data_IF_904575952240
#
_entry.id   IF_904575952240
#
_cell.length_a   1.000
_cell.length_b   1.000
_cell.length_c   1.000
_cell.angle_alpha   90.00
_cell.angle_beta   90.00
_cell.angle_gamma   90.00
#
_symmetry.space_group_name_H-M   'P 1'
#
loop_
_entity.id
_entity.type
_entity.pdbx_description
1 polymer ?
#
# COMPACT_ATOMS: atom_id res chain seq x y z
N UNK A 1 -0.52 3.20 34.60
CA UNK A 1 -0.95 3.39 33.52
C UNK A 1 -0.40 3.77 32.46
N UNK A 2 0.19 3.15 31.15
CA UNK A 2 0.71 3.64 29.57
C UNK A 2 -0.22 4.63 29.07
N UNK A 3 0.77 6.04 29.30
CA UNK A 3 0.28 6.90 28.42
C UNK A 3 0.05 6.88 26.73
N UNK A 4 -0.69 6.63 26.47
CA UNK A 4 -0.40 6.13 24.36
C UNK A 4 -1.17 7.30 23.95
N UNK A 5 -0.13 7.95 22.79
CA UNK A 5 -0.21 8.74 22.39
C UNK A 5 -0.91 8.66 20.96
N UNK A 6 -2.72 8.52 21.20
CA UNK A 6 -3.60 8.07 19.71
C UNK A 6 -3.07 9.02 18.49
N UNK A 7 -3.13 10.34 18.93
CA UNK A 7 -2.82 11.27 17.74
C UNK A 7 -1.59 10.77 17.12
N UNK A 8 -0.64 10.55 17.49
CA UNK A 8 0.60 10.02 17.09
C UNK A 8 1.22 8.92 16.18
N UNK A 9 -0.34 7.97 16.81
CA UNK A 9 -0.44 6.53 15.98
C UNK A 9 -1.01 7.15 14.64
N UNK A 10 -2.42 7.95 14.81
CA UNK A 10 -3.03 8.03 13.85
C UNK A 10 -2.19 9.22 12.84
N UNK A 11 -1.47 10.06 12.99
CA UNK A 11 -0.05 10.68 12.48
C UNK A 11 1.01 9.96 11.97
N UNK A 12 1.55 8.45 12.19
CA UNK A 12 1.96 7.59 11.76
C UNK A 12 1.74 6.97 10.38
N UNK A 13 0.12 6.52 10.72
CA UNK A 13 -0.55 6.13 9.37
C UNK A 13 -0.66 6.88 8.49
N UNK A 14 -1.45 8.11 8.59
CA UNK A 14 -0.71 9.27 7.30
C UNK A 14 0.00 9.41 6.80
N UNK A 15 1.44 9.99 7.45
CA UNK A 15 2.73 9.69 6.91
C UNK A 15 3.14 8.64 6.44
N UNK A 16 2.95 7.46 6.37
CA UNK A 16 3.21 6.40 5.70
C UNK A 16 2.86 6.30 4.59
N UNK A 17 1.20 6.51 4.50
CA UNK A 17 0.50 6.63 3.06
C UNK A 17 1.41 7.97 2.29
N UNK A 18 1.46 9.37 2.61
CA UNK A 18 1.92 9.90 2.16
C UNK A 18 3.20 9.79 1.41
N UNK A 19 4.41 9.14 2.25
CA UNK A 19 5.33 8.98 1.81
C UNK A 19 5.87 8.05 0.51
N UNK A 20 4.47 6.57 1.11
CA UNK A 20 5.11 5.88 0.15
C UNK A 20 4.31 5.43 -1.16
N UNK A 21 2.68 6.09 -0.98
CA UNK A 21 1.74 6.35 -1.98
C UNK A 21 2.13 6.86 -3.30
N UNK A 22 3.53 7.95 -3.53
CA UNK A 22 3.31 8.81 -4.62
C UNK A 22 4.41 7.75 -5.40
N UNK A 23 5.12 7.01 -4.75
CA UNK A 23 6.06 5.75 -4.99
C UNK A 23 5.67 4.68 -5.83
N UNK A 24 4.42 4.47 -5.26
CA UNK A 24 3.93 3.55 -5.93
C UNK A 24 3.04 3.65 -7.25
N UNK A 25 2.72 4.81 -7.28
CA UNK A 25 1.62 5.73 -8.08
C UNK A 25 3.04 5.88 -9.62
N UNK A 26 3.67 6.36 -9.07
CA UNK A 26 5.27 6.69 -10.22
C UNK A 26 5.71 4.97 -10.51
N UNK A 27 5.90 4.15 -9.52
CA UNK A 27 6.41 3.26 -10.46
C UNK A 27 4.78 2.52 -11.08
N UNK A 28 3.93 2.73 -10.70
CA UNK A 28 2.42 1.80 -11.59
C UNK A 28 2.52 2.62 -13.23
N UNK A 29 2.47 3.85 -12.83
CA UNK A 29 2.19 4.64 -14.52
C UNK A 29 3.51 4.77 -15.44
N UNK A 30 4.37 3.84 -15.09
CA UNK A 30 6.21 3.59 -15.56
C UNK A 30 5.76 2.22 -16.05
N UNK A 31 5.06 1.17 -15.00
CA UNK A 31 5.03 -0.05 -15.75
C UNK A 31 3.78 -0.16 -17.10
N UNK A 32 3.12 0.77 -17.03
CA UNK A 32 1.72 1.23 -17.93
C UNK A 32 2.26 1.74 -19.11
N UNK A 33 3.35 2.74 -19.28
CA UNK A 33 3.85 2.97 -20.02
C UNK A 33 5.04 2.31 -21.48
N UNK A 34 5.87 1.03 -20.26
CA UNK A 34 6.49 0.20 -20.69
C UNK A 34 5.66 -0.92 -21.68
N UNK A 35 4.18 -1.53 -21.57
CA UNK A 35 3.53 -1.90 -22.03
C UNK A 35 2.99 -1.63 -23.37
N UNK A 36 2.49 -0.40 -23.40
CA UNK A 36 2.71 -0.06 -24.77
C UNK A 36 4.01 0.05 -25.80
N UNK A 37 4.98 0.05 -25.21
CA UNK A 37 6.41 0.21 -26.51
C UNK A 37 6.85 -1.30 -26.37
N UNK A 38 6.68 -1.97 -25.69
CA UNK A 38 7.23 -3.16 -26.12
C UNK A 38 6.61 -4.95 -26.42
N UNK A 39 5.14 -4.64 -26.43
CA UNK A 39 4.39 -5.76 -26.71
C UNK A 39 4.49 -6.04 -28.21
N UNK A 40 4.48 -4.76 -29.09
CA UNK A 40 4.71 -4.44 -30.39
C UNK A 40 6.03 -4.88 -31.05
N UNK A 41 6.70 -4.96 -30.31
CA UNK A 41 8.31 -5.07 -30.81
C UNK A 41 8.96 -6.70 -30.74
N UNK A 42 8.19 -7.83 -29.76
CA UNK A 42 8.16 -8.99 -29.53
C UNK A 42 7.38 -9.79 -30.26
N UNK A 43 6.45 -9.16 -31.09
CA UNK A 43 5.03 -10.39 -31.30
C UNK A 43 5.71 -10.36 -32.93
N UNK A 44 6.85 -9.91 -33.51
CA UNK A 44 7.28 -10.18 -34.77
C UNK A 44 8.37 -10.69 -35.15
N UNK A 45 9.30 -10.85 -34.36
CA UNK A 45 10.67 -11.20 -34.22
C UNK A 45 11.04 -12.23 -33.16
N UNK A 46 10.59 -12.47 -31.72
CA UNK A 46 10.65 -14.02 -31.21
C UNK A 46 9.38 -14.46 -30.60
N UNK A 47 8.66 -14.69 -30.54
CA UNK A 47 7.37 -14.95 -29.64
C UNK A 47 7.50 -15.26 -28.18
N UNK A 48 8.57 -16.13 -27.95
CA UNK A 48 8.93 -16.54 -26.20
C UNK A 48 9.28 -15.54 -25.57
N UNK A 49 10.28 -14.41 -26.39
CA UNK A 49 10.17 -13.22 -25.85
C UNK A 49 8.93 -12.47 -25.21
N UNK A 50 8.53 -12.02 -26.12
CA UNK A 50 6.92 -11.49 -26.29
C UNK A 50 6.22 -12.33 -24.80
N UNK A 51 6.40 -13.68 -24.28
CA UNK A 51 5.83 -14.36 -23.21
C UNK A 51 6.26 -13.90 -22.22
N UNK A 52 7.43 -14.06 -22.18
CA UNK A 52 8.17 -13.99 -21.19
C UNK A 52 8.28 -12.15 -20.59
N UNK A 53 8.04 -11.54 -21.96
CA UNK A 53 7.73 -9.96 -21.35
C UNK A 53 6.44 -10.07 -20.53
N UNK A 54 5.36 -10.34 -21.26
CA UNK A 54 3.89 -10.16 -20.66
C UNK A 54 3.75 -10.82 -19.25
N UNK A 55 4.53 -11.80 -18.87
CA UNK A 55 4.58 -12.25 -18.16
C UNK A 55 5.32 -11.55 -16.42
N UNK A 56 6.73 -10.95 -16.98
CA UNK A 56 7.44 -9.73 -16.87
C UNK A 56 6.03 -8.92 -16.01
N UNK A 57 5.62 -8.27 -16.75
CA UNK A 57 4.86 -7.19 -16.42
C UNK A 57 3.32 -7.72 -15.55
N UNK A 58 2.60 -8.60 -16.04
CA UNK A 58 1.90 -9.29 -14.94
C UNK A 58 2.59 -9.09 -13.93
N UNK A 59 3.86 -9.88 -13.42
CA UNK A 59 4.03 -10.02 -12.15
C UNK A 59 4.17 -8.87 -11.36
N UNK A 60 4.98 -7.71 -12.28
CA UNK A 60 5.13 -6.74 -11.63
C UNK A 60 3.33 -5.60 -11.16
N UNK A 61 2.63 -6.28 -11.94
CA UNK A 61 1.61 -5.41 -11.90
C UNK A 61 0.83 -5.61 -10.56
N UNK A 62 0.75 -7.44 -10.23
CA UNK A 62 0.54 -7.76 -9.40
C UNK A 62 1.43 -7.20 -8.05
N UNK A 63 2.40 -6.98 -7.93
CA UNK A 63 3.67 -6.92 -6.66
C UNK A 63 3.13 -5.41 -6.39
N UNK A 64 2.93 -4.38 -7.15
CA UNK A 64 2.33 -2.87 -6.86
C UNK A 64 1.25 -2.72 -6.53
N UNK A 65 0.20 -3.86 -6.80
CA UNK A 65 -0.77 -3.85 -6.92
C UNK A 65 -1.05 -4.17 -5.20
N UNK A 66 -0.07 -5.49 -4.32
CA UNK A 66 -0.08 -5.84 -2.87
C UNK A 66 0.56 -5.15 -2.38
N UNK A 67 1.26 -4.57 -2.49
CA UNK A 67 2.31 -3.04 -2.26
C UNK A 67 1.59 -1.88 -1.58
N UNK A 68 0.47 -1.71 -2.27
CA UNK A 68 -0.31 -0.81 -2.09
C UNK A 68 -1.62 -1.09 -0.99
N UNK A 69 -1.95 -2.20 -1.41
CA UNK A 69 -2.95 -2.90 -0.40
C UNK A 69 -2.42 -3.39 0.77
N UNK A 70 -1.05 -3.67 1.42
CA UNK A 70 -0.58 -3.97 2.37
C UNK A 70 -0.26 -2.26 2.90
N UNK A 71 -0.15 -1.34 1.94
CA UNK A 71 0.25 0.35 2.83
C UNK A 71 -1.27 0.84 3.32
N UNK A 72 -2.30 0.37 2.96
CA UNK A 72 -3.60 0.54 3.09
C UNK A 72 -3.72 -0.05 4.80
N UNK A 73 -3.76 -1.66 4.45
CA UNK A 73 -4.08 -2.31 5.44
C UNK A 73 -2.85 -1.71 6.84
N UNK A 74 -2.05 -1.21 6.58
CA UNK A 74 -1.05 -0.71 7.97
C UNK A 74 -1.90 0.93 7.98
N UNK A 75 -2.32 1.70 7.24
CA UNK A 75 -2.91 2.82 7.66
C UNK A 75 -4.29 2.59 8.19
N UNK A 76 -4.82 1.31 8.15
CA UNK A 76 -6.36 0.82 8.87
C UNK A 76 -6.34 0.09 10.09
N UNK A 77 -4.93 -0.60 10.08
CA UNK A 77 -4.35 -0.92 11.28
C UNK A 77 -4.38 -0.68 12.20
N UNK A 78 -3.78 0.53 12.00
CA UNK A 78 -3.12 2.01 13.09
C UNK A 78 -4.04 2.51 13.54
N UNK A 79 -5.09 3.08 12.79
CA UNK A 79 -6.75 3.47 12.89
C UNK A 79 -7.08 2.89 13.99
N UNK A 80 -7.57 1.54 13.36
CA UNK A 80 -8.01 0.76 14.30
C UNK A 80 -7.67 0.47 15.99
N UNK A 81 -6.16 0.77 15.85
CA UNK A 81 -5.41 0.15 17.33
C UNK A 81 -6.02 1.90 18.03
N UNK A 82 -5.46 2.96 17.32
CA UNK A 82 -6.35 4.21 17.84
C UNK A 82 -7.80 3.92 18.50
N UNK A 83 -8.44 3.84 17.76
CA UNK A 83 -9.56 3.92 18.36
C UNK A 83 -9.93 2.56 19.34
N UNK A 84 -9.33 1.61 19.74
CA UNK A 84 -9.35 0.69 20.30
C UNK A 84 -8.63 1.14 21.92
N UNK A 85 -7.52 2.16 21.95
CA UNK A 85 -7.19 2.49 22.99
C UNK A 85 -8.08 3.62 23.70
N UNK A 86 -9.02 4.48 22.53
CA UNK A 86 -9.62 5.73 23.32
C UNK A 86 -10.74 4.72 23.86
N UNK A 87 -11.35 4.08 23.36
CA UNK A 87 -12.46 3.02 23.83
C UNK A 87 -12.94 2.28 24.99
N UNK A 88 -10.74 1.85 25.48
CA UNK A 88 -10.56 1.36 26.58
C UNK A 88 -10.86 2.52 27.80
N UNK A 89 -9.61 3.30 27.45
CA UNK A 89 -9.63 4.48 28.60
C UNK A 89 -11.25 5.32 28.77
N UNK A 90 -11.95 5.29 27.82
CA UNK A 90 -13.19 5.43 28.37
C UNK A 90 -13.89 5.11 29.15
N UNK A 91 -13.84 3.52 27.92
CA UNK A 91 -14.59 2.70 29.62
C UNK A 91 -13.80 2.68 30.88
N UNK A 92 -12.05 2.87 31.16
CA UNK A 92 -12.09 2.85 32.33
C UNK A 92 -12.27 3.55 33.06
N UNK A 93 -12.41 4.96 32.59
CA UNK A 93 -13.15 6.46 33.45
C UNK A 93 -14.38 6.38 34.00
N UNK A 94 -15.52 5.22 32.96
CA UNK A 94 -16.20 5.12 33.57
C UNK A 94 -16.74 4.17 34.86
N UNK A 95 -15.77 3.22 34.81
CA UNK A 95 -15.90 1.98 36.24
C UNK A 95 -15.15 2.52 37.45
N UNK A 96 -14.62 3.64 37.65
CA UNK A 96 -13.61 4.45 38.54
C UNK A 96 -14.08 5.83 39.54
N UNK A 97 -15.71 5.74 38.84
CA UNK A 97 -16.62 7.04 39.57
C UNK A 97 -17.50 6.29 40.33
#
# INVERSE_FOLDING_TARGET
MIEVDVGAIRALGTALEQQTAPGLEAASERLKATRAIEHSNFTSVVPSLAVAYVAAVEFMEEELRTKRAHLTEIQSRLNTTADNWEATEEASTIVTR
#
